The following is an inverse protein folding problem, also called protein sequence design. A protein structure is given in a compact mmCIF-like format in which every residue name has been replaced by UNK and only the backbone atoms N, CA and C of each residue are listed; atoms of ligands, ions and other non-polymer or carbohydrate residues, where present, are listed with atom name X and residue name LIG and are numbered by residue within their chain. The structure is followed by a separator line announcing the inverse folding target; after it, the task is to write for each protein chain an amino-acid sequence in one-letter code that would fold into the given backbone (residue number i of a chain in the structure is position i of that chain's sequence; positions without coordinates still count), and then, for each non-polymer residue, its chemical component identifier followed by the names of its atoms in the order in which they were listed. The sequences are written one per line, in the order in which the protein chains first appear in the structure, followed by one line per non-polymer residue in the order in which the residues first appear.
data_IF_147484577218
#
_entry.id   IF_147484577218
#
_cell.length_a   1.000
_cell.length_b   1.000
_cell.length_c   1.000
_cell.angle_alpha   90.00
_cell.angle_beta   90.00
_cell.angle_gamma   90.00
#
_symmetry.space_group_name_H-M   'P 1'
#
loop_
_entity.id
_entity.type
_entity.pdbx_description
1 polymer ?
#
# COMPACT_ATOMS: atom_id res chain seq x y z
N UNK A 1 12.10 -10.42 -16.35
CA UNK A 1 11.81 -9.17 -16.63
C UNK A 1 11.29 -9.05 -17.13
N UNK A 2 10.66 -9.58 -18.74
CA UNK A 2 9.99 -9.17 -19.63
C UNK A 2 8.21 -9.32 -19.12
N UNK A 3 8.12 -10.48 -18.17
CA UNK A 3 6.61 -10.53 -17.27
C UNK A 3 6.42 -9.02 -16.31
N UNK A 4 7.51 -8.47 -15.87
CA UNK A 4 7.61 -7.36 -14.62
C UNK A 4 7.27 -6.03 -15.82
N UNK A 5 7.47 -5.66 -17.11
CA UNK A 5 6.98 -5.07 -18.22
C UNK A 5 6.08 -5.11 -18.25
N UNK A 6 5.78 -5.85 -18.65
CA UNK A 6 4.51 -6.79 -19.06
C UNK A 6 3.09 -6.50 -18.33
N UNK A 7 3.33 -6.58 -16.85
CA UNK A 7 2.37 -6.61 -15.46
C UNK A 7 2.43 -5.00 -15.28
N UNK A 8 3.73 -4.13 -15.53
CA UNK A 8 4.17 -2.67 -15.36
C UNK A 8 3.23 -1.76 -16.40
N UNK A 9 3.54 -2.13 -17.95
CA UNK A 9 2.71 -1.38 -18.29
C UNK A 9 0.94 -1.06 -18.85
N UNK A 10 0.56 -2.12 -18.61
CA UNK A 10 -0.92 -1.82 -18.62
C UNK A 10 -1.57 -0.74 -17.36
N UNK A 11 -0.89 -0.88 -16.39
CA UNK A 11 -0.99 -0.27 -14.97
C UNK A 11 -0.94 1.65 -15.79
N UNK A 12 0.19 1.71 -16.06
CA UNK A 12 1.31 3.28 -16.76
C UNK A 12 0.32 2.88 -17.64
N UNK A 13 -0.05 2.98 -18.79
CA UNK A 13 -1.51 2.97 -20.20
C UNK A 13 -2.60 3.05 -19.44
N UNK A 14 -2.92 2.80 -18.21
CA UNK A 14 -4.18 3.04 -17.63
C UNK A 14 -4.23 4.72 -17.56
N UNK A 15 -3.50 4.86 -16.82
CA UNK A 15 -3.01 6.19 -16.25
C UNK A 15 -2.57 7.23 -17.38
N UNK A 16 -1.75 6.58 -18.22
CA UNK A 16 -1.66 7.81 -19.37
C UNK A 16 -3.33 8.06 -19.90
N UNK A 17 -3.69 6.89 -20.35
CA UNK A 17 -4.98 7.46 -20.73
C UNK A 17 -6.36 7.83 -20.08
N UNK A 18 -6.05 7.53 -18.67
CA UNK A 18 -6.95 8.95 -17.92
C UNK A 18 -6.47 10.36 -17.68
N UNK A 19 -5.24 10.38 -17.75
CA UNK A 19 -4.48 11.92 -17.59
C UNK A 19 -5.09 12.24 -19.51
N UNK A 20 -5.13 11.29 -20.60
CA UNK A 20 -5.11 11.97 -21.64
C UNK A 20 -6.48 12.37 -21.77
N UNK A 21 -7.75 11.55 -21.38
CA UNK A 21 -8.87 11.64 -21.44
C UNK A 21 -9.38 13.18 -20.57
N UNK A 22 -8.73 13.46 -19.61
CA UNK A 22 -8.56 14.87 -18.40
C UNK A 22 -7.89 16.05 -19.41
N UNK A 23 -6.60 15.69 -19.85
CA UNK A 23 -6.23 16.74 -20.61
C UNK A 23 -7.03 16.96 -21.67
N UNK A 24 -7.71 16.25 -22.37
CA UNK A 24 -8.22 16.33 -23.87
C UNK A 24 -10.23 16.79 -23.19
N UNK A 25 -10.64 17.25 -22.17
CA UNK A 25 -11.57 17.98 -21.71
C UNK A 25 -12.65 17.22 -21.94
N UNK A 26 -12.53 15.57 -21.83
CA UNK A 26 -13.35 14.37 -22.73
C UNK A 26 -14.99 14.44 -21.49
N UNK A 27 -14.52 14.73 -20.20
CA UNK A 27 -15.84 14.89 -19.17
C UNK A 27 -15.43 16.46 -18.55
N UNK A 28 -16.43 17.18 -18.09
CA UNK A 28 -16.15 17.79 -17.09
C UNK A 28 -15.87 17.68 -15.65
N UNK A 29 -14.57 18.78 -15.09
CA UNK A 29 -14.28 18.68 -14.17
C UNK A 29 -14.71 18.21 -13.16
N UNK A 30 -15.69 18.42 -12.54
CA UNK A 30 -16.68 17.80 -11.46
C UNK A 30 -16.79 16.52 -11.88
N UNK A 31 -16.88 15.80 -13.01
CA UNK A 31 -16.99 14.22 -12.88
C UNK A 31 -16.11 13.21 -12.86
N UNK A 32 -14.77 13.89 -12.69
CA UNK A 32 -13.93 12.99 -12.11
C UNK A 32 -13.81 12.85 -10.40
N UNK A 33 -14.12 13.68 -9.60
CA UNK A 33 -14.49 13.19 -8.05
C UNK A 33 -15.47 11.84 -8.22
N UNK A 34 -16.56 12.40 -8.91
CA UNK A 34 -17.79 11.15 -8.33
C UNK A 34 -17.07 9.75 -8.73
N UNK A 35 -16.17 9.83 -10.24
CA UNK A 35 -15.64 8.39 -10.91
C UNK A 35 -14.45 7.84 -10.07
N UNK A 36 -13.65 8.66 -8.77
CA UNK A 36 -12.77 8.46 -7.84
C UNK A 36 -13.53 7.93 -6.67
N UNK A 37 -14.54 8.49 -6.58
CA UNK A 37 -15.39 7.89 -5.03
C UNK A 37 -16.11 6.51 -5.40
N UNK A 38 -16.48 5.91 -7.19
CA UNK A 38 -17.18 4.74 -7.53
C UNK A 38 -16.08 3.65 -7.36
N UNK A 39 -14.77 4.24 -8.07
CA UNK A 39 -13.04 3.79 -7.90
C UNK A 39 -13.27 3.01 -6.75
N UNK A 40 -12.68 3.89 -5.42
CA UNK A 40 -12.01 3.50 -4.63
C UNK A 40 -13.19 2.68 -3.50
N UNK A 41 -14.69 2.96 -3.86
CA UNK A 41 -15.95 2.55 -2.68
C UNK A 41 -16.43 1.65 -3.20
N UNK A 42 -16.19 1.10 -4.36
CA UNK A 42 -17.34 -0.23 -4.81
C UNK A 42 -16.44 -1.14 -5.77
N UNK A 43 -15.35 -0.35 -6.63
CA UNK A 43 -15.02 -1.02 -8.34
C UNK A 43 -13.86 -1.94 -7.11
N UNK A 44 -12.48 -1.11 -6.66
CA UNK A 44 -11.56 -1.30 -5.88
C UNK A 44 -11.97 -2.61 -4.67
N UNK A 45 -12.87 -2.57 -3.96
CA UNK A 45 -13.25 -3.27 -2.65
C UNK A 45 -13.87 -4.52 -4.33
N UNK A 46 -14.85 -4.81 -5.07
CA UNK A 46 -15.39 -5.70 -5.86
C UNK A 46 -14.18 -7.00 -6.52
N UNK A 47 -12.97 -6.01 -6.75
CA UNK A 47 -11.76 -6.64 -7.33
C UNK A 47 -11.02 -7.03 -5.91
N UNK A 48 -10.72 -6.53 -4.66
CA UNK A 48 -9.69 -7.13 -3.86
C UNK A 48 -10.52 -8.37 -3.08
N UNK A 49 -11.99 -8.10 -3.19
CA UNK A 49 -12.79 -9.56 -1.76
C UNK A 49 -12.59 -10.76 -2.51
N UNK A 50 -12.92 -11.11 -3.55
CA UNK A 50 -13.01 -12.12 -4.88
C UNK A 50 -11.82 -12.96 -4.52
N UNK A 51 -10.63 -11.91 -4.50
CA UNK A 51 -9.33 -12.12 -4.65
C UNK A 51 -8.40 -12.56 -3.22
N UNK A 52 -8.99 -12.26 -1.78
CA UNK A 52 -8.93 -12.96 -0.47
C UNK A 52 -10.06 -13.63 -0.11
N UNK A 53 -11.22 -13.69 -1.22
CA UNK A 53 -12.04 -14.90 -0.54
C UNK A 53 -11.75 -16.17 -1.27
N UNK A 54 -11.14 -16.34 -2.62
CA UNK A 54 -10.68 -17.19 -2.99
C UNK A 54 -8.71 -17.70 -2.87
N UNK A 55 -8.37 -16.94 -1.62
CA UNK A 55 -7.04 -17.25 -0.89
C UNK A 55 -6.94 -18.56 -0.30
N UNK A 56 -6.29 -19.71 -1.21
CA UNK A 56 -6.00 -20.73 -0.33
C UNK A 56 -5.10 -20.23 1.49
N UNK A 57 -5.58 -20.35 2.01
CA UNK A 57 -4.70 -20.37 3.30
C UNK A 57 -4.62 -21.06 3.91
N UNK A 58 -5.09 -22.02 3.55
CA UNK A 58 -4.42 -23.62 3.51
C UNK A 58 -3.58 -24.61 3.60
N UNK A 59 -2.70 -24.09 2.55
CA UNK A 59 -1.65 -24.71 1.72
C UNK A 59 -0.52 -23.65 2.57
N UNK A 60 0.75 -24.69 2.55
CA UNK A 60 1.46 -24.84 3.63
C UNK A 60 2.53 -23.09 3.29
N UNK A 61 2.30 -22.71 2.43
CA UNK A 61 3.06 -21.46 1.82
C UNK A 61 2.40 -19.95 2.20
N UNK A 62 1.01 -20.02 2.79
CA UNK A 62 0.38 -18.55 3.28
C UNK A 62 0.93 -18.10 4.35
N UNK A 63 1.60 -19.04 5.12
CA UNK A 63 2.52 -18.26 6.73
C UNK A 63 3.86 -17.79 6.01
N UNK A 64 4.55 -18.75 5.22
CA UNK A 64 5.76 -18.15 5.09
C UNK A 64 5.62 -16.92 4.01
N UNK A 65 4.91 -16.80 3.13
CA UNK A 65 4.47 -15.46 2.37
C UNK A 65 3.78 -14.23 3.21
N UNK A 66 2.94 -14.72 3.99
CA UNK A 66 2.71 -13.42 5.04
C UNK A 66 3.93 -12.49 6.31
N UNK A 67 5.01 -13.97 6.38
CA UNK A 67 5.79 -13.72 7.36
C UNK A 67 7.10 -12.81 6.74
N UNK A 68 7.36 -13.08 5.01
CA UNK A 68 8.43 -12.66 4.56
C UNK A 68 7.97 -11.63 4.10
N UNK A 69 6.52 -11.33 4.05
CA UNK A 69 6.32 -9.79 3.59
C UNK A 69 6.59 -8.95 4.85
N UNK A 70 5.64 -9.43 6.12
CA UNK A 70 6.57 -8.68 7.04
C UNK A 70 7.39 -8.37 7.29
N UNK A 71 8.43 -9.37 7.69
CA UNK A 71 9.48 -9.27 7.63
C UNK A 71 10.22 -8.39 6.65
N UNK A 72 10.03 -8.41 5.41
CA UNK A 72 10.34 -7.35 4.04
C UNK A 72 9.71 -6.01 5.03
N UNK A 73 9.06 -5.58 5.06
CA UNK A 73 8.59 -4.48 5.85
C UNK A 73 9.23 -3.68 7.03
N UNK A 74 9.53 -4.76 7.88
CA UNK A 74 10.15 -4.28 9.24
C UNK A 74 11.54 -3.89 8.50
N UNK A 75 11.77 -4.79 7.68
CA UNK A 75 13.68 -4.27 7.15
C UNK A 75 13.62 -3.24 6.59
N UNK A 76 12.78 -2.89 6.05
CA UNK A 76 12.74 -1.72 5.17
C UNK A 76 12.47 -0.28 6.38
N UNK A 77 11.70 -0.64 7.48
CA UNK A 77 11.15 0.39 8.25
C UNK A 77 12.65 0.39 8.91
N UNK A 78 13.12 -0.68 9.41
CA UNK A 78 14.15 -0.32 10.48
C UNK A 78 15.51 0.71 9.27
N UNK A 79 15.71 0.11 8.20
CA UNK A 79 16.33 1.19 7.52
C UNK A 79 16.17 2.19 7.34
N UNK A 80 15.00 2.62 7.27
CA UNK A 80 14.47 4.43 7.31
C UNK A 80 14.68 5.05 8.69
N UNK A 81 14.81 3.62 9.89
CA UNK A 81 15.21 4.90 11.36
C UNK A 81 16.50 4.55 11.32
N UNK A 82 16.86 3.73 10.79
CA UNK A 82 18.84 3.79 11.03
C UNK A 82 19.01 5.01 9.92
N UNK A 83 18.20 5.55 8.96
CA UNK A 83 18.75 6.14 8.11
C UNK A 83 18.48 7.97 8.58
N UNK A 84 17.65 7.92 9.65
CA UNK A 84 17.10 8.95 10.05
C UNK A 84 18.17 10.27 10.25
N UNK A 85 19.26 9.72 11.06
CA UNK A 85 20.66 11.01 11.53
C UNK A 85 20.88 11.07 10.45
N UNK A 86 21.18 10.24 9.15
CA UNK A 86 21.88 10.79 8.05
C UNK A 86 21.01 11.90 7.28
N UNK A 87 19.73 12.16 7.25
CA UNK A 87 18.84 12.41 7.24
C UNK A 87 18.55 14.73 6.76
N UNK A 88 19.06 15.16 7.88
CA UNK A 88 18.97 16.45 7.93
C UNK A 88 17.84 16.91 7.56
N UNK A 89 16.77 16.81 8.37
CA UNK A 89 15.60 17.20 7.71
C UNK A 89 14.62 17.05 9.29
N UNK A 90 13.36 17.95 9.52
CA UNK A 90 12.62 18.21 10.98
C UNK A 90 11.88 17.20 10.79
N UNK A 91 11.58 16.61 11.90
CA UNK A 91 10.85 15.48 12.75
C UNK A 91 9.13 15.29 12.19
N UNK A 92 8.58 16.20 11.78
CA UNK A 92 7.30 15.84 10.56
C UNK A 92 7.91 15.94 9.43
N UNK A 93 8.44 16.06 8.70
CA UNK A 93 8.77 16.07 7.55
C UNK A 93 9.46 14.40 6.92
N UNK A 94 10.40 13.93 8.29
CA UNK A 94 11.00 12.71 8.57
C UNK A 94 9.54 11.75 8.60
N UNK A 95 8.77 12.03 9.14
CA UNK A 95 7.51 10.86 9.78
C UNK A 95 6.52 11.07 7.97
N UNK A 96 7.04 11.88 7.18
CA UNK A 96 6.45 11.64 5.92
C UNK A 96 7.01 10.60 4.92
N UNK A 97 8.45 11.06 5.36
CA UNK A 97 9.43 9.92 4.30
C UNK A 97 9.05 8.68 5.20
N UNK A 98 9.51 8.41 6.22
CA UNK A 98 8.98 7.14 6.61
C UNK A 98 8.08 6.30 5.96
N UNK A 99 6.52 6.91 6.12
CA UNK A 99 5.28 6.61 6.46
C UNK A 99 5.41 6.19 4.40
N UNK A 100 6.49 7.28 3.39
CA UNK A 100 6.59 6.96 2.08
C UNK A 100 6.95 5.49 1.76
N UNK A 101 8.00 5.44 2.12
CA UNK A 101 9.11 4.49 2.04
C UNK A 101 8.46 3.10 2.54
N UNK A 102 7.58 2.74 3.49
CA UNK A 102 7.27 1.54 3.88
C UNK A 102 5.55 1.51 3.57
N UNK A 103 5.13 2.38 2.70
CA UNK A 103 3.68 2.16 2.66
C UNK A 103 4.22 1.74 1.02
N UNK A 104 3.77 0.80 0.37
CA UNK A 104 3.73 0.23 -0.96
C UNK A 104 2.30 0.45 -2.24
N UNK A 105 1.78 0.39 -3.36
CA UNK A 105 1.20 0.94 -4.21
C UNK A 105 -0.25 -0.26 -4.77
N UNK A 106 -1.21 -0.60 -3.94
CA UNK A 106 -1.47 -2.00 -4.31
C UNK A 106 -2.03 -1.89 -6.09
N UNK A 107 -2.67 -0.69 -6.72
CA UNK A 107 -3.11 -0.43 -7.94
C UNK A 107 -1.76 -0.88 -8.70
N UNK A 108 -0.76 -1.05 -8.36
CA UNK A 108 0.42 -1.27 -9.08
C UNK A 108 0.63 -3.14 -9.06
N UNK A 109 0.66 -2.83 -7.86
CA UNK A 109 0.70 -4.48 -7.19
C UNK A 109 0.34 -5.26 -7.72
N UNK A 110 -1.12 -5.33 -7.73
CA UNK A 110 -2.13 -6.49 -7.54
C UNK A 110 -2.14 -6.93 -8.99
N UNK A 111 -2.34 -5.54 -10.66
CA UNK A 111 -2.26 -6.50 -11.55
C UNK A 111 -0.95 -6.80 -12.51
N UNK A 112 0.27 -6.45 -11.44
CA UNK A 112 1.44 -7.14 -11.69
C UNK A 112 1.48 -8.39 -11.69
N UNK A 113 0.91 -8.69 -10.05
CA UNK A 113 1.20 -10.09 -9.34
C UNK A 113 0.44 -10.93 -10.45
N UNK A 114 -1.03 -10.49 -10.96
CA UNK A 114 -1.47 -11.35 -11.53
C UNK A 114 -1.45 -11.51 -12.88
N UNK A 115 -0.70 -11.06 -13.60
CA UNK A 115 -0.04 -10.80 -15.16
C UNK A 115 1.20 -11.97 -14.66
N UNK A 116 2.13 -11.85 -13.81
CA UNK A 116 3.58 -12.84 -13.75
C UNK A 116 3.06 -14.19 -13.00
N UNK A 117 2.14 -13.92 -12.11
CA UNK A 117 2.07 -15.18 -11.10
C UNK A 117 0.42 -16.04 -11.38
N UNK A 118 -0.26 -15.64 -12.04
CA UNK A 118 -1.72 -16.12 -12.58
C UNK A 118 -2.94 -15.91 -10.97
N UNK A 119 -3.57 -16.52 -10.78
CA UNK A 119 -5.03 -16.79 -9.88
C UNK A 119 -4.14 -16.95 -8.48
N UNK A 120 -3.33 -17.78 -8.49
CA UNK A 120 -2.85 -18.57 -7.04
C UNK A 120 -1.43 -17.42 -6.90
N UNK A 121 -0.80 -16.74 -7.35
CA UNK A 121 0.10 -15.55 -6.63
C UNK A 121 -0.84 -14.31 -6.09
N UNK A 122 -2.20 -13.87 -7.18
CA UNK A 122 -2.80 -12.76 -6.89
C UNK A 122 -3.60 -13.42 -5.08
N UNK A 123 -3.89 -14.57 -5.00
CA UNK A 123 -4.63 -14.93 -3.74
C UNK A 123 -3.17 -14.84 -2.84
N UNK A 124 -1.97 -15.43 -2.89
CA UNK A 124 -0.50 -15.27 -1.91
C UNK A 124 -0.63 -14.01 -1.84
N UNK A 125 -0.79 -12.81 -2.79
CA UNK A 125 -0.78 -11.40 -2.80
C UNK A 125 -1.61 -10.78 -1.55
N UNK A 126 -2.91 -11.31 -2.01
CA UNK A 126 -3.63 -11.11 -0.51
C UNK A 126 -3.89 -11.43 0.55
N UNK A 127 -2.77 -12.24 0.89
CA UNK A 127 -2.52 -12.39 2.21
C UNK A 127 -1.49 -11.72 2.97
N UNK A 128 -0.69 -11.61 1.91
CA UNK A 128 0.50 -10.13 2.13
C UNK A 128 0.02 -9.16 2.34
N UNK A 129 -0.68 -8.43 1.72
CA UNK A 129 -1.40 -7.63 2.13
C UNK A 129 -1.86 -7.25 3.38
N UNK A 130 -3.52 -8.43 3.69
CA UNK A 130 -3.70 -8.53 4.45
C UNK A 130 -2.63 -8.59 5.87
N UNK A 131 -1.48 -9.14 5.69
CA UNK A 131 -0.59 -9.31 7.30
C UNK A 131 -0.11 -8.11 7.16
N UNK A 132 0.15 -7.42 6.19
CA UNK A 132 1.40 -5.91 6.18
C UNK A 132 0.57 -4.69 6.50
N UNK A 133 -0.46 -4.51 6.31
CA UNK A 133 -1.34 -3.77 6.18
C UNK A 133 -1.23 -3.05 7.78
N UNK A 134 -1.93 -3.89 8.88
CA UNK A 134 -1.59 -3.25 10.38
C UNK A 134 -0.31 -3.36 10.68
N UNK A 135 0.66 -3.80 10.40
CA UNK A 135 2.33 -3.92 10.75
C UNK A 135 2.37 -2.11 10.63
N UNK A 136 2.28 -2.00 9.07
CA UNK A 136 2.66 -0.73 8.50
C UNK A 136 2.12 0.75 8.96
N UNK A 137 1.10 0.10 9.40
CA UNK A 137 0.12 1.30 9.66
C UNK A 137 0.15 1.74 11.44
N UNK A 138 0.52 0.37 12.15
CA UNK A 138 1.24 0.34 13.41
C UNK A 138 2.79 1.47 13.53
N UNK A 139 3.15 0.71 12.86
CA UNK A 139 5.11 1.74 12.50
C UNK A 139 4.79 3.09 12.28
N UNK A 140 3.73 3.16 11.52
CA UNK A 140 3.41 4.86 11.06
C UNK A 140 3.20 5.33 12.19
N UNK A 141 1.95 5.20 12.82
CA UNK A 141 1.62 6.05 13.78
C UNK A 141 2.76 5.93 14.80
N UNK A 142 3.54 4.99 14.90
CA UNK A 142 4.71 4.83 16.44
C UNK A 142 5.81 6.17 15.73
N UNK A 143 6.07 6.23 14.79
CA UNK A 143 6.89 6.83 14.32
C UNK A 143 6.19 8.78 14.06
N UNK A 144 4.90 8.27 13.66
CA UNK A 144 4.15 10.27 14.11
C UNK A 144 4.35 9.93 15.23
N UNK A 145 4.21 9.33 16.16
CA UNK A 145 4.10 9.71 17.73
C UNK A 145 5.06 10.53 18.04
N UNK A 146 6.03 9.61 17.65
CA UNK A 146 8.01 10.25 18.04
C UNK A 146 7.90 11.64 17.64
N UNK A 147 8.03 12.02 16.32
CA UNK A 147 8.78 13.26 15.42
C UNK A 147 7.27 13.52 14.63
N UNK A 148 6.18 13.64 14.77
CA UNK A 148 4.85 14.27 14.28
C UNK A 148 5.29 15.74 15.19
N UNK A 149 4.39 16.48 14.25
CA UNK A 149 4.23 18.34 14.60
C UNK A 149 3.30 18.33 15.80
N UNK A 150 1.90 17.50 15.73
CA UNK A 150 1.20 18.00 17.13
C UNK A 150 1.24 17.04 18.07
N UNK A 151 1.99 16.91 19.09
CA UNK A 151 2.14 15.74 20.58
C UNK A 151 0.66 16.15 21.02
N UNK A 152 0.16 17.18 21.06
CA UNK A 152 -1.04 17.46 22.03
C UNK A 152 -2.35 16.54 21.94
N UNK A 153 -2.12 15.72 21.29
CA UNK A 153 -3.26 14.75 21.96
C UNK A 153 -3.13 13.14 21.80
N UNK A 154 -2.03 12.85 22.34
CA UNK A 154 -1.19 11.65 22.64
C UNK A 154 -1.14 11.36 24.15
N UNK A 155 -1.97 10.73 24.73
CA UNK A 155 -1.85 10.34 26.15
C UNK A 155 -0.98 8.66 25.82
N UNK A 156 -0.48 8.26 26.31
CA UNK A 156 0.41 6.62 26.49
C UNK A 156 -0.91 5.96 26.71
N UNK A 157 -1.57 6.16 27.36
CA UNK A 157 -2.89 5.74 27.75
C UNK A 157 -4.23 5.24 26.50
N UNK A 158 -3.93 6.01 25.10
CA UNK A 158 -4.63 6.47 24.03
C UNK A 158 -4.20 5.19 22.90
N UNK A 159 -2.62 4.77 22.94
CA UNK A 159 -1.90 4.12 22.66
C UNK A 159 -2.17 2.40 22.63
N UNK A 160 -2.17 2.71 24.09
CA UNK A 160 -3.00 1.13 24.89
C UNK A 160 -4.33 0.56 24.34
N UNK A 161 -5.33 1.74 24.06
CA UNK A 161 -6.57 1.31 23.96
C UNK A 161 -6.82 1.08 22.28
N UNK A 162 -5.83 1.68 21.59
CA UNK A 162 -5.75 1.61 19.88
C UNK A 162 -5.24 0.08 19.64
N UNK A 163 -4.35 -0.78 20.64
CA UNK A 163 -3.73 -2.10 20.48
C UNK A 163 -5.16 -3.31 20.77
#
# INVERSE_FOLDING_TARGET
MIGLLAGILPVFSLIAIGYGLRKSDFLPDATWRPIEKLSINLLYPGFLIPAIWNADLSGGSAGAAAGAAVTAVLIVGACALLAKPFLKIEGPAYTSVFQGVIRWNSFVFLPVIQVTFGAEGLALAAVMIASIIPVTNIACVAVLARWGADQRGMSPLALTRAM
#
